data_IF_642296138453
#
_entry.id   IF_642296138453
#
_cell.length_a   1.000
_cell.length_b   1.000
_cell.length_c   1.000
_cell.angle_alpha   90.00
_cell.angle_beta   90.00
_cell.angle_gamma   90.00
#
_symmetry.space_group_name_H-M   'P 1'
#
loop_
_entity.id
_entity.type
_entity.pdbx_description
1 polymer ?
#
# COMPACT_ATOMS: atom_id res chain seq x y z
N UNK A 1 5.48 8.47 39.32
CA UNK A 1 6.76 8.61 38.59
C UNK A 1 6.80 8.32 36.86
N UNK A 2 6.87 9.59 35.94
CA UNK A 2 7.46 9.15 34.83
C UNK A 2 6.12 8.27 34.13
N UNK A 3 5.65 8.80 32.93
CA UNK A 3 5.42 9.87 31.88
C UNK A 3 6.47 8.89 30.82
N UNK A 4 6.14 8.52 29.88
CA UNK A 4 6.19 8.94 28.50
C UNK A 4 5.36 7.79 27.45
N UNK A 5 4.70 8.76 26.51
CA UNK A 5 4.07 7.95 24.73
C UNK A 5 5.46 8.29 24.31
N UNK A 6 5.90 7.01 23.25
CA UNK A 6 6.54 6.94 22.47
C UNK A 6 5.58 6.73 21.56
N UNK A 7 5.43 7.51 20.83
CA UNK A 7 4.83 8.07 19.07
C UNK A 7 6.29 7.96 18.96
N UNK A 8 6.46 6.84 18.07
CA UNK A 8 7.59 6.46 16.93
C UNK A 8 7.93 5.10 16.40
N UNK A 9 7.26 4.54 15.66
CA UNK A 9 7.84 3.47 14.51
C UNK A 9 7.35 4.03 13.66
N UNK A 10 8.38 5.64 13.28
CA UNK A 10 8.32 5.63 11.68
C UNK A 10 9.62 5.02 11.28
N UNK A 11 9.65 3.86 11.28
CA UNK A 11 10.08 2.78 10.21
C UNK A 11 9.41 3.23 9.16
N UNK A 12 10.04 3.85 7.82
CA UNK A 12 9.50 3.03 6.09
C UNK A 12 9.68 1.51 6.12
N UNK A 13 8.66 1.15 6.28
CA UNK A 13 8.53 -0.49 5.85
C UNK A 13 9.04 -0.79 5.01
N UNK A 14 8.88 -0.15 3.86
CA UNK A 14 8.99 -0.33 2.45
C UNK A 14 9.24 1.19 1.90
N UNK A 15 10.74 1.74 0.62
CA UNK A 15 10.71 2.62 0.31
C UNK A 15 10.13 2.43 -1.39
N UNK A 16 8.68 3.13 -1.44
CA UNK A 16 8.02 2.97 -2.46
C UNK A 16 8.81 4.07 -3.69
N UNK A 17 9.78 3.89 -4.25
CA UNK A 17 10.30 4.96 -5.15
C UNK A 17 9.01 5.32 -6.26
N UNK A 18 8.75 6.51 -6.83
CA UNK A 18 8.14 6.12 -8.11
C UNK A 18 8.66 5.89 -9.46
N UNK A 19 8.88 4.58 -9.32
CA UNK A 19 9.18 3.67 -10.50
C UNK A 19 7.74 3.58 -10.70
N UNK A 20 6.86 4.19 -11.06
CA UNK A 20 5.16 3.61 -11.47
C UNK A 20 5.63 2.23 -12.83
N UNK A 21 4.65 1.70 -12.37
CA UNK A 21 5.15 0.38 -13.83
C UNK A 21 3.73 1.01 -14.54
N UNK A 22 3.41 1.17 -15.47
CA UNK A 22 2.12 1.59 -15.98
C UNK A 22 1.11 0.63 -16.13
N UNK A 23 1.75 -0.91 -16.50
CA UNK A 23 0.42 -1.90 -16.56
C UNK A 23 1.21 -3.26 -16.04
N UNK A 24 0.41 -4.31 -15.69
CA UNK A 24 1.17 -5.27 -15.86
C UNK A 24 1.99 -5.84 -16.75
N UNK A 25 2.25 -5.76 -17.88
CA UNK A 25 3.01 -6.40 -18.89
C UNK A 25 4.23 -5.58 -18.84
N UNK A 26 4.31 -4.31 -18.30
CA UNK A 26 5.51 -3.61 -17.85
C UNK A 26 6.18 -3.71 -16.38
N UNK A 27 5.52 -4.46 -15.60
CA UNK A 27 5.99 -4.99 -14.22
C UNK A 27 6.14 -6.57 -14.09
N UNK A 28 5.62 -7.15 -15.56
CA UNK A 28 6.39 -8.72 -15.99
C UNK A 28 7.54 -8.50 -16.39
N UNK A 29 7.67 -7.34 -17.48
CA UNK A 29 9.10 -7.24 -17.96
C UNK A 29 10.04 -6.66 -17.20
N UNK A 30 9.82 -5.96 -15.45
CA UNK A 30 10.91 -5.42 -14.95
C UNK A 30 10.92 -6.84 -13.85
N UNK A 31 10.67 -7.74 -13.37
CA UNK A 31 10.46 -8.75 -12.60
C UNK A 31 11.86 -9.97 -13.65
N UNK A 32 11.30 -9.87 -14.91
CA UNK A 32 12.20 -10.76 -15.50
C UNK A 32 13.57 -9.75 -15.32
N UNK A 33 13.87 -8.86 -15.60
CA UNK A 33 14.85 -8.09 -15.69
C UNK A 33 15.98 -8.21 -13.95
N UNK A 34 15.09 -7.95 -13.35
CA UNK A 34 15.70 -8.23 -12.01
C UNK A 34 15.93 -9.59 -11.18
N UNK A 35 15.14 -10.52 -11.81
CA UNK A 35 15.43 -11.98 -11.57
C UNK A 35 16.54 -12.21 -12.38
N UNK A 36 16.77 -11.88 -13.38
CA UNK A 36 18.05 -11.60 -14.81
C UNK A 36 19.14 -11.54 -13.96
N UNK A 37 18.94 -10.76 -13.03
CA UNK A 37 19.97 -9.86 -12.21
C UNK A 37 20.60 -10.98 -10.92
N UNK A 38 19.77 -11.92 -10.82
CA UNK A 38 19.43 -12.58 -9.76
C UNK A 38 19.34 -12.09 -8.44
N UNK A 39 18.87 -10.90 -8.24
CA UNK A 39 17.88 -10.58 -6.95
C UNK A 39 16.98 -11.23 -7.15
N UNK A 40 16.28 -11.73 -5.45
CA UNK A 40 15.66 -11.99 -4.80
C UNK A 40 14.20 -11.66 -4.97
N UNK A 41 13.57 -11.51 -6.06
CA UNK A 41 12.24 -10.86 -6.46
C UNK A 41 11.08 -11.59 -5.83
N UNK A 42 9.62 -11.03 -5.20
CA UNK A 42 8.65 -11.60 -4.85
C UNK A 42 7.33 -12.09 -6.33
N UNK A 43 6.72 -13.51 -6.23
CA UNK A 43 5.97 -13.35 -7.27
C UNK A 43 5.35 -11.96 -6.86
N UNK A 44 4.24 -11.72 -8.17
CA UNK A 44 3.44 -10.66 -8.05
C UNK A 44 2.19 -10.72 -6.90
N UNK A 45 1.95 -9.88 -6.63
CA UNK A 45 1.04 -10.26 -5.66
C UNK A 45 -0.10 -8.47 -5.79
N UNK A 46 -1.47 -9.02 -5.94
CA UNK A 46 -2.95 -8.62 -5.61
C UNK A 46 -3.17 -7.68 -4.29
N UNK A 47 -2.91 -6.54 -4.48
CA UNK A 47 -3.52 -5.11 -3.03
C UNK A 47 -4.91 -4.83 -3.33
N UNK A 48 -5.43 -5.58 -4.09
CA UNK A 48 -6.80 -5.02 -4.66
C UNK A 48 -6.86 -3.76 -5.40
N UNK A 49 -6.31 -2.46 -4.77
CA UNK A 49 -5.91 -1.46 -6.02
C UNK A 49 -4.84 -1.12 -7.22
N UNK A 50 -3.91 -1.90 -6.94
CA UNK A 50 -2.41 -2.23 -7.34
C UNK A 50 -2.21 -3.56 -7.39
N UNK A 51 -1.19 -4.26 -8.54
CA UNK A 51 -0.10 -5.01 -8.55
C UNK A 51 0.75 -4.69 -7.71
N UNK A 52 1.67 -5.74 -7.10
CA UNK A 52 2.97 -5.24 -6.66
C UNK A 52 3.67 -6.40 -6.81
N UNK A 53 5.07 -6.36 -6.78
CA UNK A 53 6.75 -6.89 -6.99
C UNK A 53 7.49 -6.00 -5.84
N UNK A 54 8.16 -7.06 -4.78
CA UNK A 54 8.93 -6.53 -3.98
C UNK A 54 10.72 -7.65 -4.12
N UNK A 55 11.82 -6.47 -4.00
CA UNK A 55 12.95 -6.99 -3.81
C UNK A 55 13.78 -5.96 -2.58
N UNK A 56 14.78 -6.75 -2.74
CA UNK A 56 15.90 -6.18 -2.13
C UNK A 56 17.10 -5.60 -2.89
N UNK A 57 17.49 -5.00 -2.60
CA UNK A 57 18.81 -4.54 -3.38
C UNK A 57 20.10 -4.69 -2.30
N UNK A 58 21.19 -5.03 -2.82
CA UNK A 58 22.45 -5.67 -2.79
C UNK A 58 22.69 -4.63 -0.85
N UNK A 59 22.07 -3.28 -0.70
CA UNK A 59 22.72 -2.70 0.68
C UNK A 59 21.08 -2.87 1.59
N UNK A 60 20.24 -3.67 0.98
CA UNK A 60 19.71 -4.19 2.25
C UNK A 60 18.29 -3.49 2.00
N UNK A 61 18.21 -2.53 1.23
CA UNK A 61 17.31 -1.85 1.40
C UNK A 61 15.57 -2.28 0.17
N UNK A 62 14.52 -2.43 0.78
CA UNK A 62 13.10 -3.06 0.03
C UNK A 62 12.75 -2.07 -0.61
N UNK A 63 12.70 -2.12 -1.59
CA UNK A 63 12.16 -1.68 -3.02
C UNK A 63 10.44 -2.48 -3.19
N UNK A 64 9.76 -1.29 -3.43
CA UNK A 64 8.28 -2.21 -3.76
C UNK A 64 7.95 -1.85 -5.54
N UNK A 65 8.04 -2.29 -6.84
CA UNK A 65 7.35 -1.92 -8.01
C UNK A 65 6.27 -2.06 -7.74
N UNK A 66 5.22 -0.85 -7.69
CA UNK A 66 3.36 -1.29 -8.18
C UNK A 66 3.01 -0.58 -9.24
N UNK A 67 1.73 -1.23 -9.55
CA UNK A 67 1.34 -0.72 -10.75
C UNK A 67 0.21 0.66 -10.45
N UNK A 68 0.06 1.51 -11.99
CA UNK A 68 -0.76 2.14 -11.43
C UNK A 68 -2.15 1.95 -11.48
N UNK A 69 -2.45 0.89 -11.98
CA UNK A 69 -4.39 0.97 -12.37
C UNK A 69 -4.89 -0.47 -11.32
N UNK A 70 -5.76 -0.12 -10.94
CA UNK A 70 -6.98 1.14 -11.35
C UNK A 70 -6.90 1.95 -10.02
N UNK A 71 -5.80 1.58 -9.40
CA UNK A 71 -5.99 2.89 -8.22
C UNK A 71 -7.65 2.57 -6.96
N UNK A 72 -7.95 4.02 -6.18
CA UNK A 72 -8.54 3.61 -5.06
C UNK A 72 -10.34 4.39 -5.61
N UNK A 73 -10.15 4.62 -6.87
CA UNK A 73 -11.20 5.35 -7.33
C UNK A 73 -12.37 3.97 -7.80
N UNK A 74 -11.49 2.99 -7.83
CA UNK A 74 -12.80 1.79 -7.99
C UNK A 74 -13.92 0.75 -7.07
N UNK A 75 -13.79 1.26 -5.87
CA UNK A 75 -14.80 1.19 -4.77
C UNK A 75 -15.46 2.24 -3.99
N UNK A 76 -14.73 3.79 -4.33
CA UNK A 76 -15.14 4.90 -3.72
C UNK A 76 -15.16 5.78 -4.81
N UNK A 77 -16.26 6.61 -5.12
CA UNK A 77 -16.44 7.91 -5.63
C UNK A 77 -15.19 8.72 -4.44
N UNK A 78 -14.31 9.69 -5.79
CA UNK A 78 -13.19 10.60 -5.64
C UNK A 78 -13.21 11.15 -4.66
N UNK A 79 -14.67 12.19 -4.40
CA UNK A 79 -15.59 12.68 -3.24
C UNK A 79 -15.24 12.49 -2.22
N UNK A 80 -15.54 11.01 -1.87
CA UNK A 80 -15.32 10.26 -0.68
C UNK A 80 -14.51 9.47 0.03
N UNK A 81 -12.86 9.30 -0.99
CA UNK A 81 -12.32 8.76 -1.04
C UNK A 81 -12.12 8.79 0.32
N UNK A 82 -11.05 7.62 0.99
CA UNK A 82 -10.70 7.09 2.59
C UNK A 82 -11.80 7.86 3.66
N UNK A 83 -13.13 7.89 3.14
CA UNK A 83 -14.55 8.24 4.34
C UNK A 83 -14.73 7.17 4.92
N UNK A 84 -14.26 5.82 4.39
CA UNK A 84 -14.74 4.71 4.84
C UNK A 84 -13.91 3.59 4.98
N UNK A 85 -14.32 2.45 6.21
CA UNK A 85 -13.45 1.22 5.92
C UNK A 85 -13.78 0.45 5.02
N UNK A 86 -13.04 0.54 4.03
CA UNK A 86 -12.18 -1.03 2.74
C UNK A 86 -12.22 -2.13 3.44
N UNK A 87 -12.20 -2.85 2.99
CA UNK A 87 -11.48 -4.50 3.69
C UNK A 87 -12.16 -5.56 1.95
N UNK A 88 -10.59 -5.99 1.81
CA UNK A 88 -10.42 -6.71 0.44
C UNK A 88 -12.01 -8.05 0.52
N UNK A 89 -12.24 -8.68 -0.26
CA UNK A 89 -13.30 -9.68 -0.36
C UNK A 89 -13.29 -10.89 0.71
N UNK A 90 -11.65 -11.60 0.55
CA UNK A 90 -11.61 -12.24 1.71
C UNK A 90 -11.46 -11.91 3.38
N UNK A 91 -11.60 -10.64 3.79
CA UNK A 91 -11.78 -10.23 4.81
C UNK A 91 -12.88 -9.18 5.09
N UNK A 92 -13.91 -9.73 3.73
CA UNK A 92 -15.51 -8.62 4.34
C UNK A 92 -15.70 -9.84 5.52
N UNK A 93 -16.41 -11.04 5.48
CA UNK A 93 -16.88 -12.27 6.43
C UNK A 93 -16.43 -11.62 8.08
N UNK A 94 -15.08 -10.85 8.22
CA UNK A 94 -14.88 -10.67 9.57
C UNK A 94 -14.93 -9.47 9.72
N UNK A 95 -15.19 -8.57 9.12
CA UNK A 95 -15.66 -6.77 9.15
C UNK A 95 -16.12 -6.81 10.74
N UNK A 96 -17.14 -7.04 10.98
CA UNK A 96 -17.80 -6.75 12.36
C UNK A 96 -16.56 -7.02 13.36
N UNK A 97 -16.31 -8.02 13.77
CA UNK A 97 -14.61 -7.83 14.18
C UNK A 97 -13.58 -7.36 14.56
N UNK A 98 -13.20 -6.74 13.08
CA UNK A 98 -12.31 -6.06 12.48
C UNK A 98 -12.51 -4.49 13.22
N UNK A 99 -14.26 -4.32 12.89
CA UNK A 99 -14.15 -2.80 13.11
C UNK A 99 -14.22 -2.85 14.74
N UNK A 100 -14.55 -3.51 15.00
CA UNK A 100 -14.22 -3.83 16.97
C UNK A 100 -13.14 -3.36 17.78
N UNK A 101 -12.10 -3.45 16.95
CA UNK A 101 -10.85 -3.57 17.21
C UNK A 101 -9.92 -2.22 16.84
N UNK A 102 -10.32 -1.92 15.51
CA UNK A 102 -10.06 -0.68 15.42
C UNK A 102 -10.30 0.34 16.28
N UNK A 103 -9.05 1.20 16.19
CA UNK A 103 -9.16 2.69 17.04
C UNK A 103 -10.16 3.18 16.55
N UNK A 104 -10.97 4.19 16.80
CA UNK A 104 -11.70 5.70 15.63
C UNK A 104 -10.95 6.40 15.01
N UNK A 105 -10.79 6.29 14.01
CA UNK A 105 -10.43 8.01 13.06
C UNK A 105 -11.16 8.38 13.06
N UNK A 106 -10.34 10.16 13.44
CA UNK A 106 -10.97 11.59 13.03
C UNK A 106 -10.38 11.70 11.86
N UNK A 107 -11.20 12.28 10.57
CA UNK A 107 -10.81 12.59 9.93
C UNK A 107 -10.96 14.45 9.82
N UNK A 108 -9.69 15.11 9.55
CA UNK A 108 -9.37 16.50 9.98
C UNK A 108 -9.69 16.91 8.23
N UNK A 109 -10.98 17.57 7.75
CA UNK A 109 -11.30 17.90 6.25
C UNK A 109 -10.12 19.30 6.45
N UNK A 110 -9.41 19.75 5.39
CA UNK A 110 -9.17 20.65 5.19
C UNK A 110 -10.25 22.00 4.85
N UNK A 111 -9.71 23.29 5.50
CA UNK A 111 -10.81 24.07 4.98
C UNK A 111 -10.78 24.58 3.54
N UNK A 112 -12.06 24.59 3.22
CA UNK A 112 -12.09 25.02 1.83
C UNK A 112 -12.07 26.85 1.50
N UNK A 113 -10.53 26.93 1.45
CA UNK A 113 -10.62 28.58 1.45
C UNK A 113 -11.23 29.25 0.20
N UNK A 114 -12.11 29.98 0.09
CA UNK A 114 -13.20 30.55 -0.67
C UNK A 114 -12.46 31.53 -1.61
#
# INVERSE_FOLDING_TARGET
MAAFMEVLDTSIANVALPYMVVDDNSQQSWRKRLVDRHLNVTPVIDRCYFHSIYFREPGGVLFELATDPPGFAIDEPMEKLGEALKLPSWLEPSRKRIEQVLPPIQLHKPIKEA
#
